data_IF_340013748668
#
_entry.id   IF_340013748668
#
_cell.length_a   1.000
_cell.length_b   1.000
_cell.length_c   1.000
_cell.angle_alpha   90.00
_cell.angle_beta   90.00
_cell.angle_gamma   90.00
#
_symmetry.space_group_name_H-M   'P 1'
#
loop_
_entity.id
_entity.type
_entity.pdbx_description
1 polymer ?
#
# COMPACT_ATOMS: atom_id res chain seq x y z
N UNK A 1 2.90 11.25 12.15
CA UNK A 1 3.60 11.43 13.38
C UNK A 1 3.86 10.24 13.93
N UNK A 2 4.86 9.28 12.85
CA UNK A 2 5.17 7.51 13.68
C UNK A 2 6.46 7.65 13.83
N UNK A 3 7.52 9.35 13.79
CA UNK A 3 8.53 9.15 13.60
C UNK A 3 9.61 8.54 15.15
N UNK A 4 8.77 8.73 16.18
CA UNK A 4 9.19 8.45 17.86
C UNK A 4 9.16 6.61 17.92
N UNK A 5 7.94 6.56 17.82
CA UNK A 5 7.69 4.65 18.29
C UNK A 5 8.38 3.82 17.17
N UNK A 6 8.16 3.88 16.20
CA UNK A 6 8.72 2.76 15.08
C UNK A 6 10.34 2.81 15.36
N UNK A 7 11.03 3.74 15.58
CA UNK A 7 12.65 3.56 16.08
C UNK A 7 12.86 2.73 17.52
N UNK A 8 12.08 3.21 18.26
CA UNK A 8 12.32 2.78 20.24
C UNK A 8 12.18 1.44 19.56
N UNK A 9 11.44 0.52 19.05
CA UNK A 9 10.66 -0.93 18.57
C UNK A 9 11.77 -1.58 17.79
N UNK A 10 12.42 -1.39 16.67
CA UNK A 10 13.40 -1.45 15.60
C UNK A 10 15.20 -1.57 15.66
N UNK A 11 15.47 -0.41 16.25
CA UNK A 11 16.80 -0.21 15.85
C UNK A 11 17.05 -0.21 14.77
N UNK A 12 16.15 -0.35 13.91
CA UNK A 12 16.86 -0.20 12.54
C UNK A 12 15.99 1.42 11.89
N UNK A 13 16.79 2.17 11.84
CA UNK A 13 15.96 4.06 11.40
C UNK A 13 15.75 3.61 10.25
N UNK A 14 16.82 2.98 9.22
CA UNK A 14 15.93 3.10 7.79
C UNK A 14 15.04 2.52 7.91
N UNK A 15 14.63 1.10 8.05
CA UNK A 15 13.21 0.42 7.27
C UNK A 15 12.00 1.15 7.54
N UNK A 16 11.73 1.31 9.24
CA UNK A 16 10.51 2.48 9.09
C UNK A 16 10.54 3.62 8.49
N UNK A 17 11.75 4.50 8.48
CA UNK A 17 11.83 5.92 7.70
C UNK A 17 11.46 5.15 6.35
N UNK A 18 12.00 4.15 5.71
CA UNK A 18 11.51 4.22 4.48
C UNK A 18 9.36 3.78 4.39
N UNK A 19 9.30 2.85 4.94
CA UNK A 19 8.04 2.69 5.09
C UNK A 19 7.02 4.15 5.24
N UNK A 20 7.29 4.71 6.28
CA UNK A 20 6.75 6.41 6.78
C UNK A 20 6.88 6.88 5.42
N UNK A 21 7.71 6.66 4.58
CA UNK A 21 7.91 7.68 2.98
C UNK A 21 7.31 7.22 2.28
N UNK A 22 7.19 5.83 2.28
CA UNK A 22 6.95 5.25 1.18
C UNK A 22 4.98 5.07 0.78
N UNK A 23 4.90 4.93 2.12
CA UNK A 23 3.30 4.36 2.14
C UNK A 23 2.10 5.52 1.73
N UNK A 24 2.68 6.62 2.01
CA UNK A 24 1.62 7.91 1.59
C UNK A 24 1.56 7.91 0.01
N UNK A 25 2.83 7.54 -0.52
CA UNK A 25 3.26 8.04 -1.93
C UNK A 25 2.74 6.72 -2.91
N UNK A 26 2.06 5.65 -2.03
CA UNK A 26 1.72 4.44 -2.72
C UNK A 26 -0.17 4.41 -3.46
N UNK A 27 -0.26 4.16 -4.27
CA UNK A 27 -1.82 3.94 -5.22
C UNK A 27 -2.25 3.99 -3.84
N UNK A 28 -3.79 4.54 -4.14
CA UNK A 28 -5.10 4.16 -3.17
C UNK A 28 -5.45 2.69 -4.25
N UNK A 29 -6.57 1.85 -3.64
CA UNK A 29 -6.44 0.51 -3.98
C UNK A 29 -7.18 1.54 -5.80
N UNK A 30 -7.91 1.83 -5.46
CA UNK A 30 -8.99 2.01 -7.14
C UNK A 30 -7.81 3.14 -7.90
N UNK A 31 -7.05 3.64 -7.51
CA UNK A 31 -5.84 4.14 -8.23
C UNK A 31 -5.28 2.72 -8.76
N UNK A 32 -4.44 2.15 -7.99
CA UNK A 32 -3.90 0.74 -8.07
C UNK A 32 -4.78 -0.29 -9.12
N UNK A 33 -5.98 -0.36 -9.32
CA UNK A 33 -7.33 -1.04 -9.68
C UNK A 33 -7.03 -0.86 -11.43
N UNK A 34 -6.97 0.79 -11.46
CA UNK A 34 -7.19 1.23 -12.71
C UNK A 34 -6.08 1.24 -13.57
N UNK A 35 -4.19 1.23 -13.06
CA UNK A 35 -3.51 0.86 -13.29
C UNK A 35 -3.40 -0.48 -13.64
N UNK A 36 -3.66 -1.52 -12.80
CA UNK A 36 -4.00 -2.94 -13.70
C UNK A 36 -4.33 -3.20 -14.66
N UNK A 37 -5.98 -2.25 -15.17
CA UNK A 37 -6.58 -2.25 -16.06
C UNK A 37 -6.13 -1.84 -17.37
N UNK A 38 -5.15 -1.09 -17.40
CA UNK A 38 -4.20 -0.26 -18.05
C UNK A 38 -3.31 -1.01 -18.73
N UNK A 39 -3.01 -1.85 -17.75
CA UNK A 39 -1.80 -3.18 -18.16
C UNK A 39 -2.17 -4.11 -18.67
N UNK A 40 -3.61 -4.03 -19.09
CA UNK A 40 -4.41 -5.43 -19.78
C UNK A 40 -5.00 -6.64 -18.96
N UNK A 41 -5.13 -6.52 -17.66
CA UNK A 41 -5.86 -7.32 -16.62
C UNK A 41 -7.69 -7.29 -17.46
N UNK A 42 -8.15 -7.93 -17.81
CA UNK A 42 -9.33 -7.75 -18.37
C UNK A 42 -10.43 -8.04 -17.00
N UNK A 43 -9.99 -8.19 -16.06
CA UNK A 43 -11.11 -7.72 -14.71
C UNK A 43 -9.98 -7.75 -13.50
N UNK A 44 -10.31 -6.48 -12.61
CA UNK A 44 -9.97 -5.84 -11.46
C UNK A 44 -10.34 -5.92 -10.61
N UNK A 45 -10.95 -6.60 -9.24
CA UNK A 45 -11.16 -6.10 -8.12
C UNK A 45 -10.22 -5.78 -7.15
N UNK A 46 -10.96 -5.06 -6.28
CA UNK A 46 -10.60 -5.21 -4.42
C UNK A 46 -11.26 -5.16 -3.65
N UNK A 47 -10.57 -6.06 -2.53
CA UNK A 47 -11.01 -5.56 -1.06
C UNK A 47 -10.47 -4.49 -0.02
N UNK A 48 -11.12 -3.66 0.53
CA UNK A 48 -10.21 -3.52 1.42
C UNK A 48 -10.36 -4.00 3.05
N UNK A 49 -9.31 -3.51 3.79
CA UNK A 49 -9.12 -4.28 5.21
C UNK A 49 -9.36 -3.07 6.16
N UNK A 50 -9.50 -3.22 7.14
CA UNK A 50 -8.89 -2.76 8.09
C UNK A 50 -9.17 -0.95 7.98
N UNK A 51 -10.74 -0.53 7.46
CA UNK A 51 -10.85 0.81 7.20
C UNK A 51 -10.13 1.20 6.31
N UNK A 52 -9.69 0.55 5.12
CA UNK A 52 -8.90 1.02 3.94
C UNK A 52 -7.46 0.99 4.82
N UNK A 53 -6.80 0.59 5.76
CA UNK A 53 -5.61 0.71 5.69
C UNK A 53 -4.91 0.03 4.69
N UNK A 54 -5.64 -1.26 4.21
CA UNK A 54 -4.52 -1.87 3.37
C UNK A 54 -5.81 -2.36 2.41
N UNK A 55 -5.37 -3.29 1.29
CA UNK A 55 -6.26 -3.65 0.17
C UNK A 55 -5.76 -5.00 -0.14
N UNK A 56 -6.60 -5.76 -0.71
CA UNK A 56 -6.12 -7.23 -1.54
C UNK A 56 -6.86 -6.69 -3.48
N UNK A 57 -5.99 -6.89 -4.37
CA UNK A 57 -6.33 -6.84 -5.49
C UNK A 57 -6.20 -7.91 -5.43
N UNK A 58 -7.88 -8.45 -6.99
CA UNK A 58 -6.98 -9.59 -7.52
C UNK A 58 -7.38 -9.34 -9.21
N UNK A 59 -6.04 -9.75 -10.00
CA UNK A 59 -6.73 -9.57 -11.08
C UNK A 59 -6.48 -10.77 -12.45
N UNK A 60 -7.14 -10.35 -13.22
CA UNK A 60 -7.65 -11.72 -14.25
C UNK A 60 -7.53 -11.03 -15.44
N UNK A 61 -5.99 -11.82 -16.26
CA UNK A 61 -5.94 -11.16 -17.58
C UNK A 61 -7.19 -12.09 -18.59
#
# INVERSE_FOLDING_TARGET
>A
MVKPIGYVISGSKTAYAYLARSIPRFFSAEELAEVLHRAGFAKVDFILLSFGVSAIHIAIK
#
